data_IF_103628803029
#
_entry.id   IF_103628803029
#
_cell.length_a   1.000
_cell.length_b   1.000
_cell.length_c   1.000
_cell.angle_alpha   90.00
_cell.angle_beta   90.00
_cell.angle_gamma   90.00
#
_symmetry.space_group_name_H-M   'P 1'
#
loop_
_entity.id
_entity.type
_entity.pdbx_description
1 polymer ?
#
# COMPACT_ATOMS: atom_id res chain seq x y z
N UNK A 1 14.56 4.35 9.20
CA UNK A 1 13.33 4.15 8.59
C UNK A 1 11.96 4.89 8.88
N UNK A 2 11.53 5.22 8.03
CA UNK A 2 10.02 6.20 8.24
C UNK A 2 9.39 4.87 7.37
N UNK A 3 8.17 4.31 8.25
CA UNK A 3 7.59 3.84 7.73
C UNK A 3 5.75 3.89 8.36
N UNK A 4 4.81 3.37 7.59
CA UNK A 4 3.29 3.83 7.93
C UNK A 4 2.70 2.51 7.95
N UNK A 5 1.46 2.70 9.15
CA UNK A 5 0.46 1.63 9.49
C UNK A 5 -0.57 1.45 8.33
N UNK A 6 -1.07 0.15 8.76
CA UNK A 6 -2.26 0.45 7.47
C UNK A 6 -3.37 1.35 7.32
N UNK A 7 -3.62 1.95 8.16
CA UNK A 7 -4.69 3.18 8.72
C UNK A 7 -3.90 4.31 7.48
N UNK A 8 -2.97 4.99 8.11
CA UNK A 8 -2.04 5.86 7.13
C UNK A 8 -2.15 5.75 5.35
N UNK A 9 -1.63 4.67 5.36
CA UNK A 9 -1.93 3.74 3.79
C UNK A 9 -3.31 3.95 3.72
N UNK A 10 -3.99 3.34 3.91
CA UNK A 10 -5.62 3.52 3.66
C UNK A 10 -6.17 5.20 3.68
N UNK A 11 -5.42 5.82 4.37
CA UNK A 11 -6.22 7.16 3.97
C UNK A 11 -5.34 8.06 3.02
N UNK A 12 -3.73 7.70 2.29
CA UNK A 12 -2.81 7.96 1.12
C UNK A 12 -4.06 8.17 0.08
N UNK A 13 -4.13 6.14 0.13
CA UNK A 13 -4.75 6.23 -1.06
C UNK A 13 -6.24 6.27 -1.39
N UNK A 14 -6.94 6.23 -0.32
CA UNK A 14 -8.19 6.77 -0.51
C UNK A 14 -9.02 5.12 -0.77
N UNK A 15 -8.66 4.19 -0.35
CA UNK A 15 -9.38 3.06 -0.18
C UNK A 15 -9.40 2.22 0.98
N UNK A 16 -9.99 1.67 1.57
CA UNK A 16 -10.85 0.90 2.71
C UNK A 16 -9.15 0.02 3.15
N UNK A 17 -9.12 -0.25 4.02
CA UNK A 17 -7.68 -0.94 5.26
C UNK A 17 -8.34 -2.44 4.42
N UNK A 18 -9.73 -3.25 4.33
CA UNK A 18 -9.66 -4.27 4.15
C UNK A 18 -9.55 -4.17 2.46
N UNK A 19 -9.82 -3.18 1.93
CA UNK A 19 -9.38 -3.42 0.34
C UNK A 19 -7.85 -3.80 0.43
N UNK A 20 -7.23 -2.74 1.37
CA UNK A 20 -5.84 -3.32 1.14
C UNK A 20 -4.94 -4.74 1.59
N UNK A 21 -5.56 -5.19 3.15
CA UNK A 21 -5.70 -6.69 3.25
C UNK A 21 -5.42 -7.19 2.02
N UNK A 22 -7.07 -7.39 1.12
CA UNK A 22 -7.46 -7.89 0.46
C UNK A 22 -6.25 -8.09 -0.79
N UNK A 23 -5.82 -6.90 -1.14
CA UNK A 23 -4.96 -6.71 -2.02
C UNK A 23 -3.40 -7.69 -1.73
N UNK A 24 -2.85 -7.53 -0.77
CA UNK A 24 -2.15 -7.85 0.32
C UNK A 24 -2.06 -9.23 -0.01
N UNK A 25 -3.28 -9.88 0.84
CA UNK A 25 -3.09 -11.09 1.35
C UNK A 25 -3.50 -12.03 -0.34
N UNK A 26 -4.13 -11.62 -0.86
CA UNK A 26 -3.77 -12.54 -2.42
C UNK A 26 -3.11 -12.52 -3.56
N UNK A 27 -2.06 -10.88 -3.16
CA UNK A 27 -0.76 -10.57 -4.23
C UNK A 27 -1.51 -9.80 -5.62
N UNK A 28 -2.90 -9.70 -5.61
CA UNK A 28 -3.38 -9.08 -6.61
C UNK A 28 -3.19 -7.48 -6.60
N UNK A 29 -2.43 -7.08 -7.90
CA UNK A 29 -1.60 -5.89 -8.16
C UNK A 29 -2.85 -4.47 -8.19
N UNK A 30 -2.95 -3.50 -8.18
CA UNK A 30 -4.06 -2.20 -8.53
C UNK A 30 -3.64 -2.05 -9.60
N UNK A 31 -4.52 -2.11 -10.64
CA UNK A 31 -4.24 -1.73 -12.08
C UNK A 31 -2.69 -1.86 -12.40
N UNK A 32 -2.46 -2.63 -12.46
CA UNK A 32 -0.98 -3.46 -12.78
C UNK A 32 0.13 -3.18 -12.03
N UNK A 33 -0.26 -2.63 -10.96
CA UNK A 33 1.07 -1.76 -10.19
C UNK A 33 0.63 -2.74 -9.12
N UNK A 34 2.04 -3.47 -8.53
CA UNK A 34 1.84 -4.66 -7.43
C UNK A 34 2.36 -3.74 -6.19
N UNK A 35 1.31 -3.69 -5.02
CA UNK A 35 1.20 -3.31 -3.76
C UNK A 35 2.71 -3.57 -3.23
N UNK A 36 2.94 -2.79 -2.45
CA UNK A 36 4.26 -2.78 -1.68
C UNK A 36 4.44 -4.08 -0.58
N UNK A 37 5.71 -4.41 -0.22
CA UNK A 37 5.25 -5.59 0.41
C UNK A 37 5.42 -5.07 2.17
N UNK A 38 4.49 -5.97 2.80
CA UNK A 38 4.38 -5.30 4.44
C UNK A 38 5.52 -5.78 5.11
N UNK A 39 6.48 -4.73 5.86
CA UNK A 39 7.19 -4.66 7.02
C UNK A 39 6.35 -5.56 8.63
N UNK A 40 6.52 -6.88 8.22
CA UNK A 40 5.55 -7.38 9.47
C UNK A 40 5.88 -7.44 10.75
N UNK A 41 5.32 -6.49 11.41
CA UNK A 41 5.62 -6.59 12.61
C UNK A 41 4.66 -7.00 13.70
N UNK A 42 5.01 -7.84 14.88
CA UNK A 42 4.68 -8.41 15.87
C UNK A 42 3.07 -8.73 15.44
N UNK A 43 2.11 -7.48 15.52
CA UNK A 43 1.18 -7.43 15.53
C UNK A 43 -0.05 -6.65 14.21
N UNK A 44 1.03 -5.71 14.00
CA UNK A 44 0.67 -5.11 12.67
C UNK A 44 1.06 -5.21 11.45
N UNK A 45 0.94 -4.79 10.29
CA UNK A 45 1.58 -4.41 8.98
C UNK A 45 1.55 -3.18 9.12
N UNK A 46 3.46 -2.79 8.62
CA UNK A 46 4.30 -1.78 8.34
C UNK A 46 4.49 -1.60 6.89
N UNK A 47 4.22 -0.47 6.59
CA UNK A 47 4.93 -0.34 5.52
C UNK A 47 5.82 1.01 4.98
N UNK A 48 7.05 0.53 4.21
CA UNK A 48 7.95 1.60 4.03
C UNK A 48 7.60 2.93 3.33
N UNK A 49 8.17 3.97 3.94
CA UNK A 49 7.36 5.02 3.57
C UNK A 49 8.32 5.24 1.80
N UNK A 50 8.34 5.10 1.81
CA UNK A 50 9.50 5.49 0.39
C UNK A 50 9.02 4.56 -0.92
N UNK A 51 8.87 3.36 -0.27
CA UNK A 51 8.30 2.03 -1.30
C UNK A 51 6.38 2.78 -1.32
N UNK A 52 5.95 2.75 -0.17
CA UNK A 52 4.32 3.60 -0.13
C UNK A 52 4.52 4.84 -1.71
N UNK A 53 5.80 5.71 -1.42
CA UNK A 53 5.43 6.94 -2.02
C UNK A 53 5.55 6.19 -3.90
N UNK A 54 6.14 5.58 -4.17
CA UNK A 54 6.61 5.13 -4.88
C UNK A 54 5.29 4.37 -5.98
N UNK A 55 4.50 3.53 -4.75
CA UNK A 55 3.48 3.34 -5.98
C UNK A 55 2.64 4.09 -5.90
N UNK A 56 2.47 5.20 -4.89
CA UNK A 56 1.73 6.13 -5.16
C UNK A 56 1.56 7.01 -6.72
N UNK A 57 3.22 6.94 -6.92
CA UNK A 57 3.61 7.73 -8.33
C UNK A 57 3.25 6.98 -9.48
N UNK A 58 3.40 5.41 -8.92
CA UNK A 58 3.69 4.79 -10.26
C UNK A 58 1.60 4.16 -10.89
N UNK A 59 0.95 4.82 -9.31
CA UNK A 59 -0.78 5.07 -9.86
C UNK A 59 -0.95 6.37 -10.56
N UNK A 60 -0.12 6.99 -10.48
CA UNK A 60 -0.74 8.32 -10.62
C UNK A 60 -0.35 8.19 -12.24
N UNK A 61 1.04 7.69 -12.51
CA UNK A 61 1.49 7.49 -14.19
C UNK A 61 0.53 6.43 -14.88
N UNK A 62 -0.48 6.09 -14.06
CA UNK A 62 -1.58 5.04 -14.86
C UNK A 62 -2.47 5.76 -14.78
N UNK A 63 -2.38 7.05 -14.68
CA UNK A 63 -4.27 8.00 -14.47
C UNK A 63 -5.48 7.38 -13.16
N UNK A 64 -4.79 6.69 -12.17
CA UNK A 64 -5.62 6.26 -11.49
C UNK A 64 -5.79 7.19 -9.91
N UNK A 65 -4.96 8.31 -9.76
CA UNK A 65 -5.27 8.85 -8.67
C UNK A 65 -5.13 10.44 -9.53
#
# INVERSE_FOLDING_TARGET
>A
MITLDIKEFSMLLGIRESEIYHHIRKGIPINGVPFPKSLKQIKTHRFNYEEVMRFIEDLKGKGEL
#
